data_IF_215053007762
#
_entry.id   IF_215053007762
#
_cell.length_a   1.000
_cell.length_b   1.000
_cell.length_c   1.000
_cell.angle_alpha   90.00
_cell.angle_beta   90.00
_cell.angle_gamma   90.00
#
_symmetry.space_group_name_H-M   'P 1'
#
loop_
_entity.id
_entity.type
_entity.pdbx_description
1 polymer ?
#
# COMPACT_ATOMS: atom_id res chain seq x y z
N UNK A 1 9.79 4.17 -5.72
CA UNK A 1 8.66 4.70 -5.50
C UNK A 1 7.97 4.33 -4.02
N UNK A 2 6.93 5.04 -3.17
CA UNK A 2 7.03 4.74 -1.55
C UNK A 2 5.63 4.25 -1.65
N UNK A 3 4.40 4.45 -2.83
CA UNK A 3 3.22 3.44 -2.69
C UNK A 3 2.89 2.39 -2.32
N UNK A 4 3.95 1.87 -2.45
CA UNK A 4 3.53 -0.02 -2.04
C UNK A 4 3.25 0.00 -0.83
N UNK A 5 3.76 1.09 0.52
CA UNK A 5 3.14 0.83 1.95
C UNK A 5 1.97 1.01 1.90
N UNK A 6 1.09 1.69 1.27
CA UNK A 6 -0.40 2.21 1.01
C UNK A 6 -1.08 1.01 0.18
N UNK A 7 -0.73 0.69 -0.73
CA UNK A 7 -0.75 -0.81 -1.55
C UNK A 7 -1.24 -1.78 -0.48
N UNK A 8 0.08 -2.29 -0.15
CA UNK A 8 -0.23 -3.30 1.23
C UNK A 8 -1.26 -3.14 2.33
N UNK A 9 -1.01 -1.74 3.05
CA UNK A 9 -2.51 -1.81 3.98
C UNK A 9 -3.78 -1.71 3.32
N UNK A 10 -4.02 -1.16 1.85
CA UNK A 10 -5.33 -1.04 1.03
C UNK A 10 -5.71 -2.81 0.82
N UNK A 11 -4.66 -3.61 0.31
CA UNK A 11 -4.88 -4.95 0.18
C UNK A 11 -5.51 -5.53 1.68
N UNK A 12 -4.57 -5.64 3.06
CA UNK A 12 -5.16 -6.22 3.64
C UNK A 12 -6.31 -5.68 4.33
N UNK A 13 -6.99 -4.46 4.32
CA UNK A 13 -8.02 -3.94 4.28
C UNK A 13 -9.02 -4.85 3.57
N UNK A 14 -8.93 -5.25 2.25
CA UNK A 14 -10.03 -5.14 0.93
C UNK A 14 -10.27 -7.23 1.15
N UNK A 15 -8.66 -7.80 1.68
CA UNK A 15 -8.84 -8.99 2.03
C UNK A 15 -9.38 -9.56 3.03
N UNK A 16 -9.43 -8.28 4.22
CA UNK A 16 -10.58 -8.89 5.31
C UNK A 16 -8.93 -8.94 6.06
N UNK A 17 -8.02 -8.86 5.90
CA UNK A 17 -7.29 -9.18 7.54
C UNK A 17 -7.63 -8.08 8.82
N UNK A 18 -6.70 -9.40 9.83
CA UNK A 18 -6.80 -8.17 11.02
C UNK A 18 -5.64 -7.76 11.10
N UNK A 19 -6.00 -6.10 11.11
CA UNK A 19 -4.54 -4.74 11.27
C UNK A 19 -4.17 -4.90 13.13
N UNK A 20 -3.41 -4.73 13.94
CA UNK A 20 -2.96 -4.38 14.96
C UNK A 20 -1.62 -3.60 14.78
N UNK A 21 -1.71 -2.24 15.57
CA UNK A 21 -0.61 -1.54 15.34
C UNK A 21 0.49 -1.50 16.75
N UNK A 22 1.39 -1.93 16.89
CA UNK A 22 2.36 -2.02 17.68
C UNK A 22 3.34 -0.52 17.84
N UNK A 23 3.42 -0.32 19.01
CA UNK A 23 4.22 1.26 19.34
C UNK A 23 5.41 0.66 19.36
N UNK A 24 6.61 1.33 18.07
CA UNK A 24 7.96 0.85 18.55
C UNK A 24 8.94 2.75 18.85
N UNK A 25 9.38 2.73 20.06
CA UNK A 25 10.70 3.83 19.77
C UNK A 25 11.32 4.17 18.92
N UNK A 26 10.31 4.86 17.40
CA UNK A 26 11.16 5.03 16.03
C UNK A 26 11.74 6.42 16.54
N UNK A 27 13.15 6.50 16.70
CA UNK A 27 14.09 7.55 16.88
C UNK A 27 13.67 8.41 14.97
N UNK A 28 13.01 9.44 14.95
CA UNK A 28 13.44 9.90 13.55
C UNK A 28 14.57 11.16 13.38
N UNK A 29 15.29 10.58 13.02
CA UNK A 29 16.80 11.40 12.63
C UNK A 29 16.39 12.19 11.32
N UNK A 30 17.13 13.33 10.90
CA UNK A 30 16.78 14.49 9.94
C UNK A 30 17.22 13.70 8.70
N UNK A 31 17.66 12.58 9.03
CA UNK A 31 18.11 12.12 7.58
C UNK A 31 17.15 10.78 6.67
N UNK A 32 16.54 10.25 7.97
CA UNK A 32 16.20 9.18 8.43
C UNK A 32 14.75 9.17 6.75
N UNK A 33 13.91 10.47 6.46
CA UNK A 33 12.87 10.17 5.74
C UNK A 33 12.86 11.65 5.21
N UNK A 34 13.74 12.05 4.00
CA UNK A 34 13.75 13.25 3.75
C UNK A 34 13.40 13.20 1.90
N UNK A 35 12.23 12.92 2.03
CA UNK A 35 11.35 12.99 0.52
C UNK A 35 11.26 14.68 -0.23
N UNK A 36 11.46 14.54 -1.15
CA UNK A 36 11.38 16.41 -1.80
C UNK A 36 10.07 16.83 -1.94
N UNK A 37 10.03 18.00 -1.88
CA UNK A 37 8.05 18.50 -2.42
C UNK A 37 7.88 17.57 -3.78
N UNK A 38 8.50 17.63 -4.39
CA UNK A 38 7.97 17.17 -6.26
C UNK A 38 7.53 15.57 -5.88
N UNK A 39 8.38 15.15 -5.42
CA UNK A 39 8.56 13.27 -5.19
C UNK A 39 7.09 12.81 -4.27
N UNK A 40 6.94 13.95 -2.88
CA UNK A 40 5.95 14.05 -2.54
C UNK A 40 4.50 14.37 -2.60
N UNK A 41 4.48 15.00 -3.35
CA UNK A 41 3.16 15.59 -4.73
C UNK A 41 3.29 14.07 -5.63
N UNK A 42 3.66 13.80 -5.75
CA UNK A 42 3.68 12.75 -6.67
C UNK A 42 2.93 11.29 -6.16
N UNK A 43 3.94 11.11 -4.76
CA UNK A 43 3.34 9.83 -3.92
C UNK A 43 2.09 10.22 -3.42
N UNK A 44 1.17 11.23 -3.03
CA UNK A 44 0.23 11.79 -2.36
C UNK A 44 -0.94 11.51 -3.75
N UNK A 45 -0.89 11.81 -4.88
CA UNK A 45 -1.83 11.38 -6.06
C UNK A 45 -1.77 10.15 -5.97
N UNK A 46 -0.24 9.15 -5.76
CA UNK A 46 -0.67 7.71 -6.14
C UNK A 46 -1.83 7.21 -4.63
N UNK A 47 -1.67 7.64 -3.76
CA UNK A 47 -1.98 7.09 -2.30
C UNK A 47 -3.89 7.36 -2.82
N UNK A 48 -3.93 8.36 -3.20
CA UNK A 48 -5.41 8.63 -3.89
C UNK A 48 -6.07 8.10 -4.64
N UNK A 49 -4.91 7.47 -5.98
CA UNK A 49 -5.62 6.36 -6.67
C UNK A 49 -5.38 5.29 -6.14
N UNK A 50 -4.72 4.64 -5.62
CA UNK A 50 -4.94 3.63 -4.34
C UNK A 50 -5.74 3.39 -3.94
N UNK A 51 -6.76 4.39 -2.99
CA UNK A 51 -7.72 4.45 -2.24
C UNK A 51 -8.92 4.69 -3.22
N UNK A 52 -9.23 5.30 -4.32
CA UNK A 52 -10.12 5.06 -5.26
C UNK A 52 -9.89 4.13 -6.16
N UNK A 53 -9.52 3.17 -6.21
CA UNK A 53 -9.09 1.69 -6.72
C UNK A 53 -9.56 0.44 -5.86
N UNK A 54 -9.41 0.82 -4.54
CA UNK A 54 -10.21 -0.06 -3.38
C UNK A 54 -11.47 0.37 -2.98
N UNK A 55 -11.69 1.63 -3.62
CA UNK A 55 -13.18 2.11 -3.08
C UNK A 55 -14.00 1.27 -4.05
N UNK A 56 -13.87 1.22 -5.91
CA UNK A 56 -14.29 0.74 -6.75
C UNK A 56 -14.76 -0.44 -6.22
N UNK A 57 -13.49 -1.35 -6.49
CA UNK A 57 -13.18 -2.56 -5.74
C UNK A 57 -14.29 -3.11 -4.96
N UNK A 58 -14.28 -2.29 -3.67
CA UNK A 58 -15.10 -2.51 -2.66
C UNK A 58 -16.58 -2.84 -3.00
N UNK A 59 -17.24 -1.82 -3.73
CA UNK A 59 -18.22 -1.23 -3.97
C UNK A 59 -18.61 -2.41 -5.34
N UNK A 60 -17.48 -3.38 -6.01
CA UNK A 60 -17.79 -4.29 -7.35
C UNK A 60 -17.68 -3.44 -8.28
N UNK A 61 -17.30 -2.33 -8.48
CA UNK A 61 -17.68 -1.54 -9.86
C UNK A 61 -16.74 -1.64 -10.42
N UNK A 62 -15.67 -2.13 -10.17
CA UNK A 62 -14.25 -2.66 -10.79
C UNK A 62 -13.16 -3.67 -10.43
N UNK A 63 -12.36 -3.99 -11.22
CA UNK A 63 -11.71 -5.54 -10.52
C UNK A 63 -9.78 -4.76 -11.45
N UNK A 64 -9.33 -4.38 -10.69
CA UNK A 64 -7.93 -4.05 -10.49
C UNK A 64 -6.74 -5.38 -9.72
N UNK A 65 -5.78 -5.44 -10.85
CA UNK A 65 -4.77 -6.74 -10.04
C UNK A 65 -3.72 -6.46 -8.96
N UNK A 66 -4.20 -5.58 -8.28
CA UNK A 66 -3.38 -5.47 -6.85
C UNK A 66 -4.38 -5.88 -5.61
N UNK A 67 -5.42 -6.27 -6.45
CA UNK A 67 -6.99 -6.53 -5.42
C UNK A 67 -7.39 -7.84 -5.65
N UNK A 68 -6.82 -8.50 -6.29
CA UNK A 68 -6.78 -9.95 -7.02
C UNK A 68 -6.53 -11.46 -6.08
N UNK A 69 -7.23 -11.87 -5.57
CA UNK A 69 -6.74 -12.82 -4.36
C UNK A 69 -5.61 -14.05 -5.21
N UNK A 70 -6.26 -14.17 -6.70
CA UNK A 70 -5.32 -15.29 -7.39
C UNK A 70 -4.03 -14.19 -7.95
N UNK A 71 -3.79 -13.37 -7.94
CA UNK A 71 -2.76 -12.61 -8.62
C UNK A 71 -1.38 -12.81 -8.15
N UNK A 72 -0.89 -12.26 -9.00
CA UNK A 72 1.24 -12.38 -9.17
C UNK A 72 1.50 -13.00 -7.91
N UNK A 73 1.89 -14.26 -7.56
CA UNK A 73 2.49 -15.13 -6.03
C UNK A 73 3.92 -15.24 -6.46
N UNK A 74 5.02 -14.65 -5.58
CA UNK A 74 6.21 -15.16 -5.54
C UNK A 74 6.39 -16.79 -5.46
N UNK A 75 7.36 -17.15 -6.08
CA UNK A 75 7.28 -18.66 -6.37
C UNK A 75 8.60 -18.65 -4.95
N UNK A 76 7.93 -19.58 -4.21
CA UNK A 76 9.04 -19.29 -2.99
C UNK A 76 9.85 -20.99 -3.92
N UNK A 77 11.18 -20.10 -4.57
CA UNK A 77 11.98 -21.25 -4.93
C UNK A 77 12.85 -21.53 -3.54
N UNK A 78 12.45 -22.75 -2.97
CA UNK A 78 13.98 -22.83 -1.31
C UNK A 78 14.54 -23.93 -1.68
N UNK A 79 15.95 -23.74 -1.65
CA UNK A 79 17.12 -24.89 -1.92
C UNK A 79 16.47 -25.62 -0.79
#
# INVERSE_FOLDING_TARGET
>A
DFVFDNEILLQAFYFGYRIGEISSPSSYTEESSSINFRRSVVYGFNVLATAFKYLLCKYSLAKFPVFDKDGRKIVLSYP
#
